data_IF_904321496492
#
_entry.id   IF_904321496492
#
_cell.length_a   1.000
_cell.length_b   1.000
_cell.length_c   1.000
_cell.angle_alpha   90.00
_cell.angle_beta   90.00
_cell.angle_gamma   90.00
#
_symmetry.space_group_name_H-M   'P 1'
#
loop_
_entity.id
_entity.type
_entity.pdbx_description
1 polymer ?
#
# COMPACT_ATOMS: atom_id res chain seq x y z
N UNK A 1 -65.23 33.68 41.47
CA UNK A 1 -64.99 33.65 43.01
C UNK A 1 -63.28 33.58 43.36
N UNK A 2 -63.39 35.08 43.95
CA UNK A 2 -61.49 35.33 44.50
C UNK A 2 -61.21 34.50 45.35
N UNK A 3 -60.42 34.14 45.48
CA UNK A 3 -59.12 33.99 46.93
C UNK A 3 -57.60 34.49 46.46
N UNK A 4 -56.92 35.40 46.80
CA UNK A 4 -55.86 35.74 47.05
C UNK A 4 -54.42 35.62 47.86
N UNK A 5 -53.76 35.43 47.75
CA UNK A 5 -52.48 35.49 48.82
C UNK A 5 -52.15 34.47 49.91
N UNK A 6 -50.84 33.90 49.50
CA UNK A 6 -49.50 34.01 51.03
C UNK A 6 -48.25 33.33 50.48
N UNK A 7 -47.49 34.41 50.31
CA UNK A 7 -46.22 33.97 50.41
C UNK A 7 -45.48 33.51 51.83
N UNK A 8 -44.72 32.58 51.71
CA UNK A 8 -43.93 32.07 52.54
C UNK A 8 -42.72 31.39 52.18
N UNK A 9 -41.13 32.26 51.97
CA UNK A 9 -40.27 31.87 51.71
C UNK A 9 -39.51 31.26 52.99
N UNK A 10 -39.39 29.80 52.34
CA UNK A 10 -38.46 28.98 53.60
C UNK A 10 -37.28 28.63 53.09
N UNK A 11 -36.01 29.21 53.02
CA UNK A 11 -34.72 28.71 52.55
C UNK A 11 -34.56 27.35 53.36
N UNK A 12 -33.86 26.16 52.73
CA UNK A 12 -33.79 24.70 53.38
C UNK A 12 -32.08 23.98 52.20
N UNK A 13 -31.53 24.88 52.60
CA UNK A 13 -30.13 23.88 52.61
C UNK A 13 -29.59 22.72 51.09
N UNK A 14 -29.06 22.86 50.50
CA UNK A 14 -28.23 22.54 49.65
C UNK A 14 -27.82 20.79 50.35
N UNK A 15 -28.09 20.18 49.07
CA UNK A 15 -27.37 19.14 49.17
C UNK A 15 -26.72 18.04 47.75
N UNK A 16 -25.52 18.26 47.56
CA UNK A 16 -24.84 18.30 46.56
C UNK A 16 -25.40 16.91 46.01
N UNK A 17 -25.65 17.35 44.47
CA UNK A 17 -25.43 15.97 43.45
C UNK A 17 -24.42 16.35 42.11
N UNK A 18 -23.07 16.33 42.54
CA UNK A 18 -22.21 16.05 41.28
C UNK A 18 -22.54 14.78 40.51
N UNK A 19 -23.66 15.64 39.45
CA UNK A 19 -23.35 14.74 38.13
C UNK A 19 -22.50 14.62 37.16
N UNK A 20 -21.32 13.96 37.42
CA UNK A 20 -20.23 14.32 36.59
C UNK A 20 -20.90 13.42 35.34
N UNK A 21 -21.04 14.59 34.40
CA UNK A 21 -21.48 14.56 32.99
C UNK A 21 -19.92 13.40 32.72
N UNK A 22 -20.33 12.59 32.31
CA UNK A 22 -19.34 11.44 31.63
C UNK A 22 -19.05 12.32 30.31
N UNK A 23 -17.79 12.82 30.30
CA UNK A 23 -16.88 12.98 29.37
C UNK A 23 -17.12 12.20 28.50
N UNK A 24 -17.76 12.50 27.37
CA UNK A 24 -17.99 11.42 26.28
C UNK A 24 -16.37 12.23 25.18
N UNK A 25 -15.34 11.40 25.48
CA UNK A 25 -14.40 11.13 24.81
C UNK A 25 -14.67 10.94 23.16
N UNK A 26 -14.82 11.52 22.54
CA UNK A 26 -15.43 10.97 21.00
C UNK A 26 -13.98 10.34 20.53
N UNK A 27 -13.85 8.91 20.47
CA UNK A 27 -12.70 8.25 19.82
C UNK A 27 -13.14 8.41 18.87
N UNK A 28 -12.34 9.02 17.78
CA UNK A 28 -12.25 8.96 16.29
C UNK A 28 -11.89 7.75 15.83
N UNK A 29 -12.71 6.63 16.36
CA UNK A 29 -12.92 5.28 15.53
C UNK A 29 -13.16 5.58 14.00
N UNK A 30 -12.43 6.53 13.53
CA UNK A 30 -12.59 6.38 11.64
C UNK A 30 -12.04 4.66 11.60
N UNK A 31 -12.55 3.62 10.83
CA UNK A 31 -12.00 3.04 10.18
C UNK A 31 -11.17 3.20 9.09
N UNK A 32 -9.48 2.86 9.54
CA UNK A 32 -8.57 3.15 9.03
C UNK A 32 -8.53 1.66 7.49
N UNK A 33 -8.13 2.29 6.66
CA UNK A 33 -8.18 1.71 5.23
C UNK A 33 -6.62 1.19 5.32
N UNK A 34 -7.34 0.25 6.22
CA UNK A 34 -5.91 -0.68 6.16
C UNK A 34 -4.99 -0.86 4.82
N UNK A 35 -5.41 -1.29 3.58
CA UNK A 35 -4.98 -1.56 2.62
C UNK A 35 -4.39 -0.31 1.90
N UNK A 36 -4.92 0.75 2.20
CA UNK A 36 -4.19 2.39 2.22
C UNK A 36 -3.22 2.39 3.15
N UNK A 37 -3.32 2.23 4.52
CA UNK A 37 -1.94 2.39 5.34
C UNK A 37 -0.86 1.23 4.69
N UNK A 38 -1.16 0.29 4.52
CA UNK A 38 -0.18 -0.40 3.68
C UNK A 38 0.92 0.23 2.59
N UNK A 39 -0.35 0.85 1.51
CA UNK A 39 0.15 1.23 0.75
C UNK A 39 1.27 2.40 1.23
N UNK A 40 0.94 2.89 1.46
CA UNK A 40 1.49 4.33 2.43
C UNK A 40 2.96 3.94 3.20
N UNK A 41 2.89 2.62 3.91
CA UNK A 41 4.05 2.33 4.47
C UNK A 41 5.46 2.45 3.52
N UNK A 42 4.79 1.38 2.49
CA UNK A 42 5.68 1.17 0.70
C UNK A 42 6.05 2.20 0.67
N UNK A 43 5.23 3.34 0.20
CA UNK A 43 5.81 4.76 0.00
C UNK A 43 7.15 5.05 0.48
N UNK A 44 6.76 5.22 1.67
CA UNK A 44 7.86 5.47 2.86
C UNK A 44 8.87 4.83 2.70
N UNK A 45 8.92 3.75 2.47
CA UNK A 45 9.83 2.20 2.79
C UNK A 45 11.00 2.94 1.21
N UNK A 46 10.52 3.14 0.36
CA UNK A 46 10.97 2.88 -1.41
C UNK A 46 11.10 4.90 -1.23
N UNK A 47 10.98 6.04 -0.62
CA UNK A 47 10.88 7.03 -0.40
C UNK A 47 12.32 7.72 -1.32
N UNK A 48 13.31 7.05 -1.13
CA UNK A 48 14.93 7.26 -1.39
C UNK A 48 15.14 6.55 -2.27
N UNK A 49 14.22 6.06 -3.33
CA UNK A 49 14.34 4.63 -4.53
C UNK A 49 14.03 5.32 -5.81
N UNK A 50 13.72 6.24 -5.67
CA UNK A 50 13.91 7.61 -6.73
C UNK A 50 15.75 7.40 -7.44
N UNK A 51 16.43 7.44 -6.57
CA UNK A 51 17.73 7.36 -6.58
C UNK A 51 17.99 5.77 -6.77
N UNK A 52 18.20 5.45 -8.35
CA UNK A 52 18.68 4.04 -7.88
C UNK A 52 19.59 3.18 -7.72
N UNK A 53 20.83 3.87 -7.38
CA UNK A 53 21.94 3.32 -6.74
C UNK A 53 21.64 3.73 -4.92
N UNK A 54 20.42 4.20 -4.60
CA UNK A 54 20.11 4.03 -3.25
C UNK A 54 19.55 2.48 -3.21
N UNK A 55 18.72 2.18 -3.82
CA UNK A 55 17.78 0.59 -4.16
C UNK A 55 18.53 -0.16 -4.62
N UNK A 56 19.91 0.00 -5.32
CA UNK A 56 21.09 -1.11 -5.24
C UNK A 56 22.06 -1.62 -3.97
N UNK A 57 22.21 -0.15 -3.10
CA UNK A 57 22.93 -0.38 -2.25
C UNK A 57 22.09 -0.83 -0.73
N UNK A 58 20.76 -0.86 -0.88
CA UNK A 58 19.84 -1.34 0.07
C UNK A 58 19.54 -3.14 -0.39
N UNK A 59 20.18 -3.04 -1.29
CA UNK A 59 19.73 -4.84 -1.66
C UNK A 59 18.91 -5.30 -3.04
N UNK A 60 18.34 -4.56 -3.66
CA UNK A 60 17.65 -4.80 -4.93
C UNK A 60 18.89 -4.00 -6.54
N UNK A 61 19.67 -5.09 -6.18
CA UNK A 61 21.07 -5.07 -6.92
C UNK A 61 21.28 -6.27 -8.49
N UNK A 62 20.39 -6.87 -8.07
CA UNK A 62 19.71 -7.88 -9.48
C UNK A 62 19.05 -7.40 -10.97
N UNK A 63 19.49 -7.05 -12.03
CA UNK A 63 18.77 -6.99 -12.82
C UNK A 63 18.19 -7.79 -13.59
N UNK A 64 17.16 -8.32 -13.23
CA UNK A 64 16.19 -9.56 -13.43
C UNK A 64 15.66 -9.68 -14.89
N UNK A 65 15.42 -7.87 -15.52
CA UNK A 65 15.03 -7.79 -16.81
C UNK A 65 15.50 -6.51 -17.49
N UNK A 66 15.48 -6.65 -19.32
CA UNK A 66 15.08 -5.60 -19.71
C UNK A 66 13.94 -5.10 -19.45
N UNK A 67 14.19 -3.91 -20.19
CA UNK A 67 12.49 -2.57 -19.63
C UNK A 67 12.03 -3.47 -20.64
N UNK A 68 10.75 -4.23 -19.93
CA UNK A 68 10.10 -5.18 -20.38
C UNK A 68 8.55 -3.88 -21.09
N UNK A 69 8.38 -4.38 -21.93
CA UNK A 69 7.06 -3.28 -22.69
C UNK A 69 6.34 -4.43 -23.81
N UNK A 70 5.14 -4.08 -24.13
CA UNK A 70 4.19 -4.47 -24.48
C UNK A 70 3.73 -3.58 -25.65
N UNK A 71 3.36 -3.84 -27.01
CA UNK A 71 3.00 -2.90 -28.18
C UNK A 71 1.97 -2.26 -28.02
N UNK A 72 0.66 -2.65 -26.88
CA UNK A 72 -0.55 -1.49 -26.84
C UNK A 72 -0.57 -1.59 -25.41
N UNK A 73 0.08 -2.33 -24.32
CA UNK A 73 -0.55 -2.10 -22.98
C UNK A 73 0.35 -1.52 -22.47
N UNK A 74 1.40 -1.08 -22.93
CA UNK A 74 2.48 -0.01 -21.99
C UNK A 74 3.67 -0.60 -21.45
N UNK A 75 4.17 -0.38 -20.51
CA UNK A 75 5.48 -1.19 -19.75
C UNK A 75 5.32 -1.30 -18.89
N UNK A 76 6.55 -2.82 -17.73
CA UNK A 76 6.50 -3.34 -16.90
C UNK A 76 7.59 -2.40 -16.56
N UNK A 77 8.34 -1.59 -17.35
CA UNK A 77 9.92 -1.53 -16.98
C UNK A 77 10.42 -2.43 -16.61
N UNK A 78 12.09 -2.31 -16.02
CA UNK A 78 13.03 -3.00 -15.16
C UNK A 78 13.10 -3.51 -14.18
N UNK A 79 13.27 -4.98 -14.32
CA UNK A 79 12.81 -5.08 -12.78
C UNK A 79 14.06 -5.43 -11.93
N UNK A 80 14.38 -5.04 -11.05
CA UNK A 80 15.48 -5.00 -9.64
C UNK A 80 15.36 -5.79 -8.66
N UNK A 81 15.41 -7.26 -8.51
CA UNK A 81 15.29 -7.88 -7.60
C UNK A 81 16.26 -7.84 -6.40
N UNK A 82 15.73 -7.82 -5.03
CA UNK A 82 16.30 -8.28 -4.02
C UNK A 82 16.69 -9.79 -3.21
N UNK A 83 17.36 -10.71 -3.83
CA UNK A 83 17.26 -12.09 -3.61
C UNK A 83 16.79 -12.58 -2.02
N UNK A 84 17.01 -12.15 -1.08
CA UNK A 84 16.65 -12.33 -0.02
C UNK A 84 15.62 -12.50 0.26
N UNK A 85 14.64 -11.74 -0.30
CA UNK A 85 13.30 -11.29 -0.13
C UNK A 85 12.57 -12.63 -0.72
N UNK A 86 13.43 -13.54 -2.21
CA UNK A 86 12.70 -14.55 -2.68
C UNK A 86 12.50 -15.80 -1.84
N UNK A 87 12.00 -15.89 -0.61
CA UNK A 87 11.76 -16.99 0.23
C UNK A 87 10.46 -17.82 0.71
N UNK A 88 9.48 -16.73 -0.15
CA UNK A 88 7.97 -17.72 -0.36
C UNK A 88 7.34 -16.52 0.93
N UNK A 89 7.99 -15.69 1.80
CA UNK A 89 7.02 -14.70 2.35
C UNK A 89 6.39 -13.32 1.67
N UNK A 90 4.77 -12.90 2.49
CA UNK A 90 4.45 -12.09 2.22
C UNK A 90 4.39 -10.97 3.25
N UNK A 91 5.13 -10.17 2.33
CA UNK A 91 4.88 -8.98 3.42
C UNK A 91 5.18 -7.87 2.65
N UNK A 92 4.17 -6.41 2.87
CA UNK A 92 4.35 -5.42 2.40
C UNK A 92 5.67 -4.97 2.34
N UNK A 93 6.41 -4.79 3.56
CA UNK A 93 7.75 -4.12 3.14
C UNK A 93 8.82 -4.66 2.93
N UNK A 94 8.78 -5.46 2.30
CA UNK A 94 9.27 -6.91 1.80
C UNK A 94 8.91 -6.84 0.23
N UNK A 95 9.12 -5.94 -0.60
CA UNK A 95 8.82 -5.98 -2.29
C UNK A 95 9.81 -6.80 -2.67
N UNK A 96 9.92 -7.89 -3.19
CA UNK A 96 10.94 -8.59 -4.21
C UNK A 96 11.76 -7.97 -4.97
N UNK A 97 10.68 -6.95 -5.68
CA UNK A 97 11.45 -6.55 -6.87
C UNK A 97 11.12 -5.06 -6.87
N UNK A 98 11.80 -3.78 -6.99
CA UNK A 98 11.60 -2.51 -7.60
C UNK A 98 11.45 -2.48 -9.11
N UNK A 99 10.56 -1.52 -9.55
CA UNK A 99 10.51 -1.24 -11.28
C UNK A 99 10.64 0.17 -11.16
N UNK A 100 11.33 0.18 -12.07
CA UNK A 100 12.02 1.62 -13.03
C UNK A 100 11.60 1.48 -14.57
N UNK A 101 11.62 2.79 -15.33
CA UNK A 101 11.62 2.82 -16.41
C UNK A 101 12.94 4.15 -17.08
N UNK A 102 13.14 4.08 -17.90
CA UNK A 102 14.09 5.02 -18.54
C UNK A 102 12.93 6.53 -18.77
N UNK A 103 13.27 7.69 -18.64
CA UNK A 103 12.83 9.04 -18.50
C UNK A 103 13.10 9.61 -20.01
N UNK A 104 12.45 10.93 -20.43
CA UNK A 104 12.97 11.26 -21.18
C UNK A 104 14.25 11.79 -21.30
N UNK A 105 14.99 11.62 -20.12
CA UNK A 105 16.44 12.55 -20.18
C UNK A 105 17.39 11.53 -20.31
N UNK A 106 16.86 9.61 -20.10
CA UNK A 106 17.57 8.66 -20.22
C UNK A 106 17.98 8.28 -18.61
N UNK A 107 17.54 8.98 -17.98
CA UNK A 107 18.05 8.57 -16.37
C UNK A 107 16.73 7.73 -15.77
N UNK A 108 16.58 6.87 -14.79
CA UNK A 108 15.86 5.68 -14.34
C UNK A 108 14.58 6.03 -13.48
N UNK A 109 13.51 6.38 -13.69
CA UNK A 109 12.37 6.73 -13.03
C UNK A 109 12.22 5.42 -12.00
N UNK A 110 11.77 5.71 -10.87
CA UNK A 110 11.08 4.55 -10.27
C UNK A 110 9.59 4.67 -10.44
N UNK A 111 9.35 3.71 -10.31
CA UNK A 111 7.72 3.50 -10.89
C UNK A 111 6.99 2.68 -9.96
N UNK A 112 7.10 2.00 -8.84
CA UNK A 112 6.50 0.87 -8.07
C UNK A 112 7.41 0.21 -7.92
N UNK A 113 6.70 -1.31 -7.06
CA UNK A 113 7.33 -2.17 -6.64
C UNK A 113 6.25 -3.75 -7.19
N UNK A 114 6.94 -4.87 -7.25
CA UNK A 114 6.44 -6.27 -7.23
C UNK A 114 6.19 -6.76 -6.12
N UNK A 115 5.75 -8.02 -6.22
CA UNK A 115 5.94 -9.23 -5.47
C UNK A 115 5.85 -10.59 -6.19
N UNK A 116 6.54 -11.19 -5.59
CA UNK A 116 6.97 -12.25 -6.65
C UNK A 116 6.88 -13.51 -5.63
N UNK A 117 6.28 -14.79 -6.29
CA UNK A 117 6.72 -15.99 -5.25
C UNK A 117 7.07 -17.22 -6.69
N UNK A 118 8.07 -17.62 -6.31
CA UNK A 118 8.59 -19.04 -7.39
C UNK A 118 7.49 -19.96 -7.38
N UNK A 119 7.04 -20.50 -8.45
CA UNK A 119 6.48 -21.97 -7.90
C UNK A 119 7.21 -22.74 -7.39
N UNK A 120 8.27 -23.09 -7.15
CA UNK A 120 9.11 -24.21 -6.53
C UNK A 120 8.99 -23.52 -5.07
N UNK A 121 8.34 -22.58 -4.76
CA UNK A 121 8.30 -22.53 -3.17
C UNK A 121 6.83 -22.78 -2.72
N UNK A 122 5.92 -22.45 -3.95
CA UNK A 122 4.63 -22.34 -3.82
C UNK A 122 3.74 -22.27 -5.29
N UNK A 123 3.94 -23.88 -5.01
CA UNK A 123 2.85 -24.78 -6.69
C UNK A 123 1.82 -23.87 -7.30
N UNK A 124 1.81 -23.82 -8.57
CA UNK A 124 0.81 -23.04 -9.21
C UNK A 124 -0.83 -23.83 -8.35
N UNK A 125 -0.62 -25.17 -8.20
CA UNK A 125 -2.16 -26.08 -7.92
C UNK A 125 -2.34 -25.14 -6.63
N UNK A 126 -1.81 -24.79 -5.88
CA UNK A 126 -2.40 -24.20 -4.65
C UNK A 126 -3.25 -22.62 -5.05
N UNK A 127 -3.84 -22.23 -4.09
CA UNK A 127 -4.62 -21.31 -3.66
C UNK A 127 -3.49 -20.12 -4.32
N UNK A 128 -4.10 -19.27 -5.17
CA UNK A 128 -3.19 -17.58 -5.13
C UNK A 128 -3.21 -17.06 -3.70
N UNK A 129 -1.92 -16.63 -3.57
CA UNK A 129 -1.33 -16.02 -2.49
C UNK A 129 -2.18 -14.37 -2.93
N UNK A 130 -2.44 -13.55 -1.49
CA UNK A 130 -3.39 -12.61 -1.21
C UNK A 130 -2.25 -11.16 -0.66
N UNK A 131 -1.89 -10.57 -0.72
CA UNK A 131 -1.83 -9.07 -0.81
C UNK A 131 -2.71 -7.87 -1.10
N UNK A 132 -2.67 -6.85 -0.42
CA UNK A 132 -3.39 -5.58 -0.43
C UNK A 132 -4.61 -5.84 -0.71
N UNK A 133 -5.37 -7.43 -0.32
CA UNK A 133 -6.94 -8.05 -0.98
C UNK A 133 -6.79 -7.76 -2.15
N UNK A 134 -5.63 -8.38 -2.51
CA UNK A 134 -5.42 -8.68 -4.64
C UNK A 134 -4.78 -9.99 -4.17
N UNK A 135 -5.27 -10.87 -5.78
CA UNK A 135 -4.58 -12.29 -5.81
C UNK A 135 -3.63 -12.12 -6.70
N UNK A 136 -2.47 -12.41 -6.36
CA UNK A 136 -1.11 -12.74 -7.28
C UNK A 136 -1.24 -13.48 -8.58
N UNK A 137 -1.13 -12.91 -9.70
CA UNK A 137 -1.11 -13.99 -10.81
C UNK A 137 -0.51 -14.53 -11.32
N UNK A 138 -0.48 -15.43 -11.75
CA UNK A 138 0.18 -16.77 -12.69
C UNK A 138 1.08 -15.99 -13.59
N UNK A 139 2.59 -16.24 -13.85
CA UNK A 139 3.21 -16.25 -14.98
C UNK A 139 4.12 -17.47 -15.16
N UNK A 140 3.18 -17.98 -15.94
CA UNK A 140 3.80 -19.60 -16.27
C UNK A 140 5.13 -19.31 -17.56
N UNK A 141 5.15 -18.70 -18.10
CA UNK A 141 6.46 -18.20 -18.41
C UNK A 141 7.68 -18.39 -17.57
N UNK A 142 7.66 -17.64 -16.69
CA UNK A 142 8.26 -17.45 -15.40
C UNK A 142 8.68 -18.30 -14.40
N UNK A 143 7.45 -19.17 -14.25
CA UNK A 143 7.08 -20.01 -13.44
C UNK A 143 6.94 -19.20 -11.97
N UNK A 144 6.33 -18.37 -11.86
CA UNK A 144 5.88 -17.60 -10.64
C UNK A 144 4.53 -17.20 -10.15
N UNK A 145 4.24 -16.82 -9.19
CA UNK A 145 2.92 -15.69 -8.84
C UNK A 145 3.64 -14.49 -8.54
N UNK A 146 2.95 -13.19 -9.42
CA UNK A 146 3.27 -12.05 -9.80
C UNK A 146 2.48 -11.03 -8.94
N UNK A 147 2.44 -9.89 -8.40
CA UNK A 147 1.71 -8.65 -8.10
C UNK A 147 2.67 -7.47 -8.30
N UNK A 148 2.01 -7.00 -9.17
CA UNK A 148 2.04 -5.65 -9.68
C UNK A 148 1.70 -4.48 -8.56
N UNK A 149 1.90 -3.47 -8.41
CA UNK A 149 1.84 -2.71 -7.19
C UNK A 149 2.40 -1.12 -7.74
N UNK A 150 1.52 -0.16 -8.21
CA UNK A 150 2.21 1.01 -9.05
C UNK A 150 1.78 2.18 -8.14
N UNK A 151 3.20 1.87 -6.74
CA UNK A 151 3.02 3.25 -5.60
C UNK A 151 3.43 4.46 -6.35
N UNK A 152 4.11 4.91 -6.89
CA UNK A 152 4.76 5.84 -7.57
C UNK A 152 3.62 6.56 -8.79
N UNK A 153 4.22 5.37 -10.07
CA UNK A 153 3.35 5.96 -11.14
C UNK A 153 1.87 5.22 -11.33
N UNK A 154 1.02 6.38 -11.34
CA UNK A 154 -0.34 6.30 -11.91
C UNK A 154 -0.47 5.76 -12.69
N UNK A 155 -1.07 4.60 -12.55
CA UNK A 155 -1.71 3.56 -13.77
C UNK A 155 -3.13 3.33 -13.85
N UNK A 156 -3.75 4.34 -15.01
CA UNK A 156 -4.91 4.33 -15.56
C UNK A 156 -5.86 3.01 -15.51
N UNK A 157 -5.32 2.04 -15.84
CA UNK A 157 -5.92 0.85 -15.45
C UNK A 157 -5.62 0.11 -13.96
N UNK A 158 -5.56 0.46 -13.37
CA UNK A 158 -5.17 0.08 -11.65
C UNK A 158 -3.97 0.26 -11.19
N UNK A 159 -4.23 0.21 -10.07
CA UNK A 159 -2.78 0.22 -8.88
C UNK A 159 -2.52 -0.75 -9.24
N UNK A 160 -2.87 -2.30 -9.23
CA UNK A 160 -2.78 -3.35 -9.54
C UNK A 160 -2.30 -3.99 -10.59
N UNK A 161 -2.72 -3.65 -11.90
CA UNK A 161 -2.59 -3.85 -13.71
C UNK A 161 -1.32 -4.42 -14.04
N UNK A 162 -1.11 -5.29 -14.20
CA UNK A 162 0.38 -5.60 -14.74
C UNK A 162 1.26 -4.53 -15.70
N UNK A 163 0.42 -3.80 -16.59
CA UNK A 163 1.00 -2.93 -17.38
C UNK A 163 0.60 -1.46 -17.19
N UNK A 164 1.52 -0.80 -17.29
CA UNK A 164 1.10 0.67 -17.21
C UNK A 164 1.53 1.24 -18.71
N UNK A 165 0.11 1.58 -19.11
CA UNK A 165 0.04 2.63 -20.57
C UNK A 165 1.21 3.85 -20.72
N UNK A 166 1.20 4.67 -19.32
CA UNK A 166 1.97 5.94 -19.30
C UNK A 166 3.92 5.52 -18.99
N UNK A 167 4.35 3.53 -18.81
CA UNK A 167 5.31 3.34 -19.07
C UNK A 167 5.86 3.32 -20.52
N UNK A 168 7.02 3.94 -20.80
CA UNK A 168 7.70 3.82 -22.10
C UNK A 168 9.08 2.87 -21.62
N UNK A 169 9.57 2.36 -22.47
CA UNK A 169 11.07 1.73 -22.83
C UNK A 169 11.88 2.01 -23.47
N UNK A 170 11.61 3.46 -24.23
CA UNK A 170 12.17 3.94 -25.25
C UNK A 170 12.73 5.04 -25.13
#
# INVERSE_FOLDING_TARGET
MNTKITTVNLIITLILLIFSSTSCTQDDDQPVDEIAQMIDEVRELTTTFSNHSAAQNAGWNNQMSPCVQHPTEGGMGIHFGRMEFFDGRINHLEPQVLLYAPNNNGDLEFLGVEYIIPFGILPESEPAPMLFDEEYKKNHELEIWALHVWTEKENPNGMFYDWNPNVNCN
#
